data_IF_841583911908
#
_entry.id   IF_841583911908
#
_cell.length_a   1.000
_cell.length_b   1.000
_cell.length_c   1.000
_cell.angle_alpha   90.00
_cell.angle_beta   90.00
_cell.angle_gamma   90.00
#
_symmetry.space_group_name_H-M   'P 1'
#
loop_
_entity.id
_entity.type
_entity.pdbx_description
1 polymer ?
#
# COMPACT_ATOMS: atom_id res chain seq x y z
N UNK A 1 36.94 10.59 -12.68
CA UNK A 1 37.58 11.23 -10.88
C UNK A 1 38.53 10.48 -9.92
N UNK A 2 38.10 8.62 -9.71
CA UNK A 2 39.25 8.14 -9.30
C UNK A 2 40.66 7.95 -9.34
N UNK A 3 40.75 7.75 -10.90
CA UNK A 3 42.51 8.34 -11.32
C UNK A 3 43.15 9.42 -10.86
N UNK A 4 42.54 10.33 -10.91
CA UNK A 4 42.44 11.99 -10.97
C UNK A 4 42.83 12.20 -9.84
N UNK A 5 41.71 11.63 -8.94
CA UNK A 5 42.44 11.95 -7.40
C UNK A 5 43.61 10.96 -6.40
N UNK A 6 43.61 10.02 -6.59
CA UNK A 6 45.24 9.18 -6.63
C UNK A 6 46.16 9.51 -6.90
N UNK A 7 46.09 10.02 -8.27
CA UNK A 7 47.09 11.00 -8.83
C UNK A 7 47.38 12.37 -7.99
N UNK A 8 46.76 13.25 -6.97
CA UNK A 8 46.60 14.07 -6.57
C UNK A 8 47.55 14.29 -4.91
N UNK A 9 46.67 12.83 -4.49
CA UNK A 9 47.18 12.08 -2.88
C UNK A 9 48.27 11.85 -3.00
N UNK A 10 49.21 11.71 -3.99
CA UNK A 10 50.82 11.07 -4.25
C UNK A 10 51.32 12.20 -3.96
N UNK A 11 51.21 13.71 -4.34
CA UNK A 11 51.55 15.27 -4.24
C UNK A 11 51.31 16.16 -3.05
N UNK A 12 49.98 15.78 -2.51
CA UNK A 12 48.97 16.90 -1.87
C UNK A 12 48.56 15.90 -0.85
N UNK A 13 48.18 16.54 0.54
CA UNK A 13 47.24 15.67 1.49
C UNK A 13 46.60 16.91 1.90
N UNK A 14 45.50 17.35 1.29
CA UNK A 14 44.97 18.36 1.18
C UNK A 14 43.51 17.79 0.79
N UNK A 15 42.91 18.19 2.12
CA UNK A 15 41.39 17.36 2.20
C UNK A 15 40.72 18.03 0.79
N UNK A 16 41.05 18.87 0.55
CA UNK A 16 40.13 20.02 -0.80
C UNK A 16 39.95 18.33 -1.83
N UNK A 17 40.80 17.77 -1.78
CA UNK A 17 41.24 16.64 -3.47
C UNK A 17 39.99 15.79 -3.39
N UNK A 18 39.23 15.64 -2.20
CA UNK A 18 38.37 14.94 -2.32
C UNK A 18 36.90 15.46 -2.63
N UNK A 19 37.18 16.45 -2.52
CA UNK A 19 35.68 17.58 -3.16
C UNK A 19 34.44 17.01 -4.44
N UNK A 20 35.47 16.94 -5.03
CA UNK A 20 34.75 15.70 -6.09
C UNK A 20 34.36 14.37 -6.11
N UNK A 21 34.90 13.69 -5.47
CA UNK A 21 34.20 12.51 -5.03
C UNK A 21 33.35 12.78 -3.72
N UNK A 22 33.36 13.34 -3.14
CA UNK A 22 32.65 13.45 -1.52
C UNK A 22 31.22 14.58 -2.62
N UNK A 23 31.13 14.89 -3.37
CA UNK A 23 29.91 15.73 -4.06
C UNK A 23 29.54 14.58 -5.33
N UNK A 24 29.87 13.65 -5.93
CA UNK A 24 29.78 12.62 -6.27
C UNK A 24 29.07 11.55 -5.15
N UNK A 25 29.04 11.27 -4.69
CA UNK A 25 28.92 10.50 -3.18
C UNK A 25 27.37 10.86 -3.45
N UNK A 26 27.52 12.29 -2.58
CA UNK A 26 26.29 13.24 -2.19
C UNK A 26 25.21 12.97 -3.31
N UNK A 27 25.58 12.98 -4.52
CA UNK A 27 24.55 13.21 -5.47
C UNK A 27 24.25 12.08 -5.82
N UNK A 28 24.88 10.41 -6.00
CA UNK A 28 24.42 8.96 -5.78
C UNK A 28 23.64 9.00 -4.76
N UNK A 29 23.99 9.03 -3.34
CA UNK A 29 23.02 9.22 -2.08
C UNK A 29 21.41 9.82 -2.70
N UNK A 30 21.61 11.28 -2.78
CA UNK A 30 20.38 12.18 -3.30
C UNK A 30 19.53 11.70 -3.99
N UNK A 31 19.86 10.91 -5.37
CA UNK A 31 19.39 10.26 -6.44
C UNK A 31 18.75 9.15 -6.30
N UNK A 32 19.90 8.03 -6.11
CA UNK A 32 19.23 6.68 -5.51
C UNK A 32 18.81 6.10 -4.90
N UNK A 33 20.10 6.47 -3.26
CA UNK A 33 19.91 5.87 -2.36
C UNK A 33 18.93 6.37 -1.26
N UNK A 34 18.40 7.57 -1.43
CA UNK A 34 17.42 8.61 -1.13
C UNK A 34 16.08 7.97 -1.02
N UNK A 35 15.65 8.20 -2.77
CA UNK A 35 14.43 7.82 -3.26
C UNK A 35 14.04 5.97 -2.95
N UNK A 36 15.02 5.04 -2.86
CA UNK A 36 14.56 3.42 -2.75
C UNK A 36 14.67 3.60 -1.05
N UNK A 37 15.34 4.64 -0.35
CA UNK A 37 15.24 4.19 1.16
C UNK A 37 13.34 4.68 1.49
N UNK A 38 12.99 6.18 0.51
CA UNK A 38 11.76 6.30 0.95
C UNK A 38 11.01 5.34 0.20
N UNK A 39 11.08 4.67 -0.65
CA UNK A 39 10.19 3.59 -1.39
C UNK A 39 10.10 2.54 -0.16
N UNK A 40 11.74 1.94 0.20
CA UNK A 40 11.72 0.66 1.31
C UNK A 40 10.77 0.98 2.25
N UNK A 41 11.02 2.53 2.56
CA UNK A 41 10.41 2.77 4.07
C UNK A 41 9.15 2.91 4.03
N UNK A 42 8.07 3.12 2.59
CA UNK A 42 6.92 3.70 2.79
C UNK A 42 6.18 1.90 2.18
N UNK A 43 7.10 1.66 1.55
CA UNK A 43 6.45 -0.39 1.19
C UNK A 43 6.38 -1.11 2.33
N UNK A 44 5.16 -0.84 2.63
CA UNK A 44 4.88 -1.57 4.12
C UNK A 44 4.55 -3.22 4.00
N UNK A 45 3.95 -3.44 2.62
CA UNK A 45 3.19 -4.66 2.06
C UNK A 45 3.98 -6.03 1.49
N UNK A 46 4.47 -6.96 1.99
CA UNK A 46 4.87 -8.46 1.30
C UNK A 46 4.09 -8.50 0.02
N UNK A 47 4.33 -9.18 -0.71
CA UNK A 47 3.89 -9.42 -1.71
C UNK A 47 2.82 -10.64 -1.72
N UNK A 48 2.77 -11.90 -0.61
CA UNK A 48 1.13 -11.96 -0.22
C UNK A 48 0.69 -11.19 0.25
N UNK A 49 0.70 -9.95 1.20
CA UNK A 49 -0.30 -9.53 1.35
C UNK A 49 -1.26 -8.34 0.47
N UNK A 50 -0.23 -7.63 -0.46
CA UNK A 50 -0.53 -6.92 -1.29
C UNK A 50 -1.12 -7.48 -2.44
N UNK A 51 -1.15 -8.96 -2.73
CA UNK A 51 -1.71 -9.64 -3.82
C UNK A 51 -3.26 -10.55 -3.00
N UNK A 52 -3.40 -10.60 -1.78
CA UNK A 52 -4.69 -10.89 -1.14
C UNK A 52 -5.45 -9.84 -0.97
N UNK A 53 -4.64 -8.54 -0.34
CA UNK A 53 -5.69 -7.26 -0.51
C UNK A 53 -6.09 -6.82 -1.68
N UNK A 54 -5.10 -6.58 -2.76
CA UNK A 54 -5.69 -6.33 -4.07
C UNK A 54 -6.37 -7.75 -4.79
N UNK A 55 -6.24 -8.85 -4.53
CA UNK A 55 -7.13 -9.46 -5.23
C UNK A 55 -8.63 -9.54 -4.13
N UNK A 56 -9.25 -9.70 -2.98
CA UNK A 56 -10.02 -8.89 -2.14
C UNK A 56 -10.69 -7.73 -2.91
N UNK A 57 -9.82 -6.82 -3.34
CA UNK A 57 -10.47 -5.54 -3.83
C UNK A 57 -11.10 -5.65 -5.36
N UNK A 58 -10.39 -6.69 -6.09
CA UNK A 58 -10.69 -6.71 -7.27
C UNK A 58 -12.01 -7.92 -7.53
N UNK A 59 -12.33 -8.49 -6.49
CA UNK A 59 -13.23 -9.39 -6.10
C UNK A 59 -15.00 -8.68 -5.08
N UNK A 60 -14.14 -7.57 -4.77
CA UNK A 60 -15.24 -6.50 -4.03
C UNK A 60 -15.96 -5.62 -5.25
N UNK A 61 -15.16 -5.21 -5.84
CA UNK A 61 -15.06 -4.28 -7.39
C UNK A 61 -16.34 -4.81 -7.96
N UNK A 62 -16.10 -6.69 -8.77
CA UNK A 62 -16.69 -7.16 -9.29
C UNK A 62 -17.87 -7.30 -8.72
N UNK A 63 -18.17 -8.38 -7.00
CA UNK A 63 -19.20 -8.52 -6.41
C UNK A 63 -20.12 -6.92 -6.45
N UNK A 64 -19.76 -5.73 -6.16
CA UNK A 64 -20.36 -4.81 -6.09
C UNK A 64 -21.24 -4.46 -7.99
N UNK A 65 -20.57 -4.35 -8.84
CA UNK A 65 -21.06 -4.11 -10.18
C UNK A 65 -22.01 -5.67 -10.68
N UNK A 66 -21.81 -6.68 -9.80
CA UNK A 66 -22.29 -7.70 -9.87
C UNK A 66 -23.95 -7.27 -9.55
N UNK A 67 -23.89 -6.85 -8.20
CA UNK A 67 -25.22 -6.36 -7.73
C UNK A 67 -25.70 -5.26 -7.70
N UNK A 68 -25.38 -4.52 -8.49
CA UNK A 68 -25.62 -3.73 -9.31
C UNK A 68 -26.30 -3.89 -10.60
N UNK A 69 -26.07 -4.88 -11.24
CA UNK A 69 -26.94 -4.88 -12.47
C UNK A 69 -27.63 -5.49 -12.01
N UNK A 70 -28.22 -7.09 -10.40
CA UNK A 70 -28.94 -7.62 -10.37
C UNK A 70 -30.02 -6.30 -9.94
N UNK A 71 -29.79 -5.75 -9.42
CA UNK A 71 -30.88 -4.76 -8.89
C UNK A 71 -31.39 -3.90 -10.28
N UNK A 72 -30.65 -3.45 -10.98
CA UNK A 72 -31.32 -2.89 -12.22
C UNK A 72 -31.86 -4.04 -13.48
N UNK A 73 -31.59 -5.23 -13.27
CA UNK A 73 -32.08 -5.99 -14.07
C UNK A 73 -33.19 -6.99 -13.51
N UNK A 74 -33.56 -7.00 -11.68
CA UNK A 74 -34.69 -7.65 -11.24
C UNK A 74 -35.92 -7.53 -11.60
N UNK A 75 -36.59 -8.25 -11.85
CA UNK A 75 -37.71 -8.88 -13.00
C UNK A 75 -38.66 -7.69 -12.25
N UNK A 76 -40.12 -8.08 -13.10
CA UNK A 76 -40.75 -6.73 -12.88
C UNK A 76 -41.91 -6.85 -11.75
N UNK A 77 -41.89 -7.40 -10.62
CA UNK A 77 -42.09 -7.63 -9.35
C UNK A 77 -41.85 -6.39 -8.77
N UNK A 78 -40.39 -6.27 -8.54
CA UNK A 78 -39.27 -5.43 -8.01
C UNK A 78 -39.75 -3.93 -8.17
N UNK A 79 -40.10 -3.18 -9.33
CA UNK A 79 -40.02 -2.20 -10.18
C UNK A 79 -40.69 -0.96 -9.24
N UNK A 80 -41.19 -1.28 -7.90
CA UNK A 80 -41.14 -0.31 -6.78
C UNK A 80 -40.23 0.04 -6.19
N UNK A 81 -39.25 -0.71 -6.73
CA UNK A 81 -37.48 -0.20 -5.86
C UNK A 81 -36.74 1.02 -5.64
N UNK A 82 -37.14 1.73 -4.91
CA UNK A 82 -36.24 3.40 -4.94
C UNK A 82 -34.90 2.99 -5.72
N UNK A 83 -34.69 3.78 -6.70
CA UNK A 83 -33.85 4.02 -7.01
C UNK A 83 -32.47 4.32 -6.43
N UNK A 84 -33.08 4.95 -5.07
CA UNK A 84 -32.07 5.18 -4.17
C UNK A 84 -31.44 4.02 -3.21
N UNK A 85 -31.69 2.32 -3.40
CA UNK A 85 -31.02 1.32 -2.97
C UNK A 85 -30.00 0.93 -3.92
N UNK A 86 -28.93 1.96 -5.12
CA UNK A 86 -28.29 1.87 -5.75
C UNK A 86 -26.98 2.40 -4.66
N UNK A 87 -27.13 3.43 -3.71
CA UNK A 87 -26.27 3.95 -2.64
C UNK A 87 -25.68 3.00 -1.73
N UNK A 88 -26.64 1.80 -1.62
CA UNK A 88 -26.13 0.89 -0.60
C UNK A 88 -24.58 -0.01 -1.73
N UNK A 89 -24.65 -0.17 -2.41
CA UNK A 89 -23.35 -0.03 -3.45
C UNK A 89 -22.28 0.32 -3.02
N UNK A 90 -22.39 1.89 -3.06
CA UNK A 90 -21.37 2.93 -2.89
C UNK A 90 -20.47 2.24 -2.14
N UNK A 91 -19.90 1.66 -0.69
CA UNK A 91 -19.11 1.10 0.44
C UNK A 91 -18.39 0.19 -0.63
N UNK A 92 -18.84 -0.53 -1.11
CA UNK A 92 -18.39 -1.77 -1.76
C UNK A 92 -17.49 -1.06 -2.93
N UNK A 93 -18.06 -0.27 -3.46
CA UNK A 93 -16.78 -0.21 -5.32
C UNK A 93 -15.55 0.87 -4.14
N UNK A 94 -16.21 1.83 -3.20
CA UNK A 94 -15.52 2.75 -2.34
C UNK A 94 -13.84 1.75 -2.24
N UNK A 95 -14.28 1.05 -1.49
CA UNK A 95 -13.47 -0.04 -0.99
C UNK A 95 -12.78 -0.96 -1.79
N UNK A 96 -13.26 -1.52 -2.72
CA UNK A 96 -12.97 -2.36 -3.65
C UNK A 96 -11.88 -1.42 -4.29
N UNK A 97 -11.65 0.10 -5.14
CA UNK A 97 -10.55 0.37 -5.79
C UNK A 97 -9.96 1.06 -4.83
N UNK A 98 -10.65 1.80 -3.62
CA UNK A 98 -9.45 1.88 -2.65
C UNK A 98 -8.45 0.93 -1.80
N UNK A 99 -8.60 -0.37 -2.63
CA UNK A 99 -7.74 -1.69 -2.03
C UNK A 99 -6.89 -1.56 -3.33
N UNK A 100 -7.68 -1.88 -4.13
CA UNK A 100 -6.76 -1.80 -5.86
C UNK A 100 -5.22 -0.61 -5.69
N UNK A 101 -5.74 0.38 -5.79
CA UNK A 101 -5.55 1.87 -5.75
C UNK A 101 -4.31 1.63 -4.34
N UNK A 102 -4.52 1.08 -3.44
CA UNK A 102 -3.26 0.90 -2.48
C UNK A 102 -2.36 -0.40 -2.60
N UNK A 103 -3.15 -1.34 -3.57
CA UNK A 103 -1.81 -2.37 -3.64
C UNK A 103 -1.09 -2.33 -5.21
N UNK A 104 -1.29 -1.21 -5.93
CA UNK A 104 -0.35 -1.04 -6.81
C UNK A 104 0.64 0.39 -6.05
N UNK A 105 0.37 0.91 -5.49
CA UNK A 105 1.35 1.42 -4.66
C UNK A 105 2.09 0.99 -3.97
N UNK A 106 2.30 -0.59 -4.01
CA UNK A 106 2.94 -1.58 -2.87
C UNK A 106 2.76 -1.66 -1.56
N UNK A 107 1.50 -1.22 -0.93
CA UNK A 107 1.08 -0.62 0.46
C UNK A 107 -0.12 -1.55 0.73
N UNK A 108 0.10 -2.27 1.36
CA UNK A 108 -1.10 -3.17 2.11
C UNK A 108 -2.14 -2.20 3.10
N UNK A 109 -3.34 -1.83 2.23
CA UNK A 109 -4.18 -0.58 3.03
C UNK A 109 -3.87 -1.52 4.81
N UNK A 110 -4.58 -2.49 4.82
CA UNK A 110 -4.90 -3.26 6.49
C UNK A 110 -3.43 -2.78 7.08
N UNK A 111 -2.53 -3.00 6.63
CA UNK A 111 -0.89 -2.51 7.16
C UNK A 111 -0.67 -0.77 7.51
N UNK A 112 -1.26 0.35 6.55
CA UNK A 112 -1.08 0.96 6.78
C UNK A 112 -1.93 1.89 7.78
N UNK A 113 -3.48 1.03 8.01
CA UNK A 113 -4.20 1.45 8.85
C UNK A 113 -3.36 1.92 10.20
N UNK A 114 -2.41 0.38 10.71
CA UNK A 114 -2.20 -0.04 12.06
C UNK A 114 -0.54 0.67 12.01
N UNK A 115 0.02 1.83 10.71
CA UNK A 115 1.09 1.93 10.99
C UNK A 115 2.31 1.20 11.40
N UNK A 116 2.41 -0.13 10.80
CA UNK A 116 3.39 -0.78 10.83
C UNK A 116 4.12 -1.44 10.19
N UNK A 117 5.70 -1.72 10.14
CA UNK A 117 6.27 -1.64 9.04
C UNK A 117 6.91 -3.14 9.24
N UNK A 118 7.10 -3.78 8.50
CA UNK A 118 7.95 -5.05 8.14
C UNK A 118 9.44 -4.92 8.79
N UNK A 119 10.28 -6.19 8.95
CA UNK A 119 11.25 -5.88 9.34
C UNK A 119 12.46 -6.34 7.95
N UNK A 120 13.24 -5.38 8.09
CA UNK A 120 13.92 -5.47 7.02
C UNK A 120 15.08 -6.55 7.03
N UNK A 121 15.38 -7.38 5.70
CA UNK A 121 16.45 -8.30 5.71
C UNK A 121 17.48 -8.37 6.72
N UNK A 122 17.66 -6.98 7.07
CA UNK A 122 19.35 -7.58 8.17
C UNK A 122 18.62 -7.36 9.61
N UNK A 123 17.85 -6.28 9.81
CA UNK A 123 16.99 -6.48 10.98
C UNK A 123 16.84 -7.68 11.48
N UNK A 124 16.64 -8.78 10.63
CA UNK A 124 16.09 -10.49 10.78
C UNK A 124 17.46 -11.19 11.55
N UNK A 125 18.37 -11.03 10.95
CA UNK A 125 19.72 -11.22 11.07
C UNK A 125 19.93 -10.84 12.48
N UNK A 126 19.89 -9.82 13.45
CA UNK A 126 20.71 -9.27 14.39
C UNK A 126 19.65 -10.05 15.89
N UNK A 127 18.09 -10.53 15.23
CA UNK A 127 17.58 -11.03 16.06
C UNK A 127 17.71 -12.88 16.08
N UNK A 128 18.28 -13.34 14.82
CA UNK A 128 18.97 -14.48 15.31
C UNK A 128 20.19 -15.04 16.34
N UNK A 129 21.13 -13.70 16.29
CA UNK A 129 22.30 -13.81 16.66
C UNK A 129 21.86 -13.73 18.30
N UNK A 130 20.34 -13.24 18.89
CA UNK A 130 20.24 -12.90 20.21
C UNK A 130 19.66 -14.14 20.84
N UNK A 131 20.38 -14.24 21.92
CA UNK A 131 20.38 -15.87 23.24
C UNK A 131 18.65 -16.03 22.82
N UNK A 132 18.51 -16.88 22.43
CA UNK A 132 17.05 -17.82 22.44
C UNK A 132 16.16 -17.69 23.78
N UNK A 133 15.64 -16.58 23.93
CA UNK A 133 15.06 -16.24 25.29
C UNK A 133 13.23 -16.76 24.78
N UNK A 134 12.89 -17.39 25.66
CA UNK A 134 11.30 -18.05 25.75
C UNK A 134 10.76 -18.77 24.81
N UNK A 135 11.13 -20.71 25.20
CA UNK A 135 10.19 -21.80 25.28
C UNK A 135 8.71 -21.16 24.57
N UNK A 136 8.24 -20.49 23.24
CA UNK A 136 7.07 -20.43 22.89
C UNK A 136 6.57 -21.98 22.69
N UNK A 137 5.17 -22.71 22.84
CA UNK A 137 4.24 -23.33 22.63
C UNK A 137 3.97 -24.15 21.30
N UNK A 138 4.10 -25.20 21.32
CA UNK A 138 4.26 -26.10 19.66
C UNK A 138 3.36 -25.29 19.10
N UNK A 139 2.28 -24.97 19.39
CA UNK A 139 0.93 -24.95 18.61
C UNK A 139 0.50 -23.10 18.16
N UNK A 140 1.67 -22.16 19.20
CA UNK A 140 1.88 -21.35 18.69
C UNK A 140 3.00 -20.50 17.89
N UNK A 141 3.90 -21.61 17.76
CA UNK A 141 5.26 -22.09 16.75
C UNK A 141 3.84 -22.54 15.42
N UNK A 142 3.43 -23.07 15.38
CA UNK A 142 2.52 -23.65 13.96
C UNK A 142 1.42 -22.36 13.58
N UNK A 143 1.08 -21.94 14.56
CA UNK A 143 -0.06 -21.09 14.25
C UNK A 143 0.87 -19.45 13.74
N UNK A 144 2.16 -19.33 14.35
CA UNK A 144 2.97 -18.57 14.31
C UNK A 144 3.26 -18.80 12.57
N UNK A 145 3.56 -19.92 12.23
CA UNK A 145 4.46 -20.40 11.26
C UNK A 145 3.23 -20.03 10.02
N UNK A 146 1.83 -20.28 10.20
CA UNK A 146 1.07 -20.21 9.40
C UNK A 146 0.88 -18.62 8.97
N UNK A 147 0.40 -17.52 10.33
CA UNK A 147 0.68 -16.27 10.21
C UNK A 147 2.13 -15.67 9.92
N UNK A 148 1.94 -15.63 8.53
CA UNK A 148 3.26 -14.83 7.85
C UNK A 148 3.73 -13.53 8.60
N UNK A 149 3.06 -13.03 9.07
CA UNK A 149 2.67 -12.12 10.16
C UNK A 149 3.47 -11.53 11.46
N UNK A 150 4.20 -12.27 11.66
CA UNK A 150 4.68 -12.08 12.89
C UNK A 150 6.38 -11.34 13.34
N UNK A 151 6.45 -10.35 13.89
CA UNK A 151 6.89 -9.09 13.79
C UNK A 151 6.63 -7.71 12.89
N UNK A 152 5.42 -7.13 13.24
CA UNK A 152 5.00 -5.67 13.05
C UNK A 152 5.76 -4.72 13.88
N UNK A 153 6.78 -4.30 12.90
CA UNK A 153 7.33 -3.19 14.18
C UNK A 153 6.43 -1.56 13.74
N UNK A 154 6.27 -0.86 14.89
CA UNK A 154 5.75 0.62 15.11
C UNK A 154 6.81 1.42 14.26
N UNK A 155 6.51 2.08 13.21
CA UNK A 155 7.05 2.97 12.74
C UNK A 155 7.42 4.45 13.72
N UNK A 156 8.62 4.54 14.18
CA UNK A 156 9.13 5.56 15.02
C UNK A 156 8.96 6.72 14.26
N UNK A 157 9.62 6.61 13.44
CA UNK A 157 9.68 8.27 11.97
C UNK A 157 8.21 8.63 12.21
N UNK A 158 8.07 9.81 12.55
CA UNK A 158 6.83 10.77 12.52
C UNK A 158 6.42 11.34 10.84
N UNK A 159 7.73 11.70 10.07
CA UNK A 159 7.38 12.22 8.86
C UNK A 159 7.62 10.82 7.94
N UNK A 160 7.48 9.49 8.24
CA UNK A 160 7.68 8.32 7.50
C UNK A 160 5.54 7.93 7.46
N UNK A 161 5.16 8.25 8.90
CA UNK A 161 4.35 8.35 9.25
C UNK A 161 3.46 8.88 8.40
N UNK A 162 3.48 10.10 8.70
CA UNK A 162 2.88 11.26 7.52
C UNK A 162 2.15 10.96 6.07
N UNK A 163 3.84 10.53 5.77
CA UNK A 163 4.17 9.79 4.21
C UNK A 163 2.60 8.83 3.63
N UNK A 164 2.80 7.93 4.79
CA UNK A 164 1.96 6.55 4.86
C UNK A 164 0.06 6.91 4.54
N UNK A 165 0.06 8.31 6.02
CA UNK A 165 -1.36 8.77 5.79
C UNK A 165 -1.70 9.06 4.78
N UNK A 166 -1.29 9.92 3.82
CA UNK A 166 -1.41 10.90 2.35
C UNK A 166 -1.13 9.70 1.91
N UNK A 167 -0.66 8.36 1.54
CA UNK A 167 -0.83 7.41 0.47
C UNK A 167 -2.22 6.66 0.74
N UNK A 168 -2.57 6.73 1.87
CA UNK A 168 -4.00 5.92 2.44
C UNK A 168 -5.06 7.00 1.72
N UNK A 169 -4.63 8.48 2.44
CA UNK A 169 -5.81 9.14 2.09
C UNK A 169 -6.04 9.16 0.67
N UNK A 170 -4.77 9.56 0.19
CA UNK A 170 -4.93 9.05 -1.81
C UNK A 170 -5.50 8.18 -2.30
N UNK A 171 -5.21 7.02 -2.11
CA UNK A 171 -6.32 6.20 -2.28
C UNK A 171 -7.68 5.81 -1.95
N UNK A 172 -7.79 6.46 -0.95
CA UNK A 172 -9.40 6.32 -0.02
C UNK A 172 -10.28 7.54 -0.97
N UNK A 173 -9.55 8.57 -1.21
CA UNK A 173 -10.33 9.47 -2.19
C UNK A 173 -10.19 8.94 -3.47
N UNK A 174 -9.10 8.25 -4.15
CA UNK A 174 -9.51 7.96 -5.20
C UNK A 174 -10.73 6.53 -5.51
N UNK A 175 -10.91 5.80 -4.29
CA UNK A 175 -11.93 4.87 -4.06
C UNK A 175 -13.52 5.20 -4.35
N UNK A 176 -13.35 6.53 -3.29
CA UNK A 176 -14.54 7.39 -3.65
C UNK A 176 -15.32 7.92 -4.84
N UNK A 177 -14.25 8.75 -5.22
CA UNK A 177 -14.39 9.48 -6.22
C UNK A 177 -15.00 8.41 -7.86
N UNK A 178 -14.25 7.36 -7.50
CA UNK A 178 -14.89 6.20 -8.94
C UNK A 178 -16.32 5.65 -8.01
N UNK A 179 -16.83 5.24 -6.38
CA UNK A 179 -17.34 5.04 -6.58
C UNK A 179 -18.86 5.96 -6.78
N UNK A 180 -18.77 7.01 -6.34
CA UNK A 180 -19.54 8.72 -6.72
C UNK A 180 -19.88 8.37 -7.77
N UNK A 181 -18.82 8.69 -8.95
CA UNK A 181 -19.31 8.56 -10.09
C UNK A 181 -19.85 7.39 -11.10
N UNK A 182 -19.61 6.10 -10.27
CA UNK A 182 -20.33 5.04 -10.82
C UNK A 182 -21.63 4.90 -10.44
N UNK A 183 -21.89 5.55 -9.21
CA UNK A 183 -23.57 5.29 -8.56
C UNK A 183 -24.05 6.53 -9.68
N UNK A 184 -23.61 7.81 -9.48
CA UNK A 184 -24.85 8.79 -10.55
C UNK A 184 -24.79 8.55 -12.23
N UNK A 185 -23.70 7.66 -12.91
CA UNK A 185 -24.15 6.70 -14.04
C UNK A 185 -25.41 6.52 -13.55
N UNK A 186 -25.10 4.89 -12.74
CA UNK A 186 -26.21 4.05 -12.96
C UNK A 186 -27.59 4.80 -12.47
N UNK A 187 -27.49 6.46 -11.41
CA UNK A 187 -28.99 6.37 -10.96
C UNK A 187 -29.69 7.03 -12.25
N UNK A 188 -29.00 7.77 -13.35
CA UNK A 188 -29.29 8.64 -14.49
C UNK A 188 -29.23 7.63 -15.34
N UNK A 189 -29.09 6.56 -15.28
CA UNK A 189 -30.14 5.27 -16.41
C UNK A 189 -31.11 5.46 -16.80
N UNK A 190 -32.11 5.66 -18.02
CA UNK A 190 -33.16 5.52 -17.67
C UNK A 190 -33.90 3.99 -17.81
N UNK A 191 -33.54 3.46 -17.20
CA UNK A 191 -34.17 1.69 -16.76
C UNK A 191 -34.53 2.18 -15.69
N UNK A 192 -34.60 3.21 -15.13
CA UNK A 192 -35.12 3.73 -13.19
C UNK A 192 -36.49 4.16 -13.96
N UNK A 193 -36.81 4.77 -14.86
CA UNK A 193 -37.87 5.68 -15.40
C UNK A 193 -38.88 4.93 -15.73
N UNK A 194 -39.97 5.12 -14.80
CA UNK A 194 -41.10 4.18 -14.85
C UNK A 194 -41.98 4.87 -16.13
N UNK A 195 -42.05 3.35 -16.65
CA UNK A 195 -43.19 3.45 -17.79
C UNK A 195 -44.42 3.75 -17.16
N UNK A 196 -44.89 5.11 -17.86
CA UNK A 196 -46.16 5.54 -17.69
C UNK A 196 -47.27 4.68 -18.80
#
# INVERSE_FOLDING_TARGET
MRVKVLDAITVSTDAEIFRPVAEHCHLLLKSCSHRNFIRLGVSNGTFETICVATTLGIVLTITGFMAMLLLAFESPGFRQCSRWRGIGIWPMWSVGIGLILAGLRGSCFFLLLFSRRQPLPWERFEEDNAPATKKKNRLIRMVSKLMIFDKKLKVQDDNLRRLQHKVVLQSLLGGAGFATMMVVVFLCLPIWRRSD
#
